data_IF_204483706336
#
_entry.id   IF_204483706336
#
_cell.length_a   1.000
_cell.length_b   1.000
_cell.length_c   1.000
_cell.angle_alpha   90.00
_cell.angle_beta   90.00
_cell.angle_gamma   90.00
#
_symmetry.space_group_name_H-M   'P 1'
#
loop_
_entity.id
_entity.type
_entity.pdbx_description
1 polymer ?
#
# COMPACT_ATOMS: atom_id res chain seq x y z
N UNK A 1 -17.80 -32.37 -26.06
CA UNK A 1 -19.28 -31.90 -25.53
C UNK A 1 -19.13 -32.23 -23.90
N UNK A 2 -18.84 -31.12 -22.90
CA UNK A 2 -19.36 -31.52 -21.25
C UNK A 2 -19.24 -29.36 -21.01
N UNK A 3 -20.47 -29.62 -20.36
CA UNK A 3 -21.28 -28.83 -19.65
C UNK A 3 -20.23 -27.73 -19.03
N UNK A 4 -20.01 -25.89 -19.18
CA UNK A 4 -19.75 -25.01 -18.68
C UNK A 4 -19.88 -25.07 -17.87
N UNK A 5 -19.86 -25.43 -16.43
CA UNK A 5 -20.44 -25.01 -15.06
C UNK A 5 -20.93 -23.56 -15.45
N UNK A 6 -22.65 -23.61 -15.11
CA UNK A 6 -23.17 -21.74 -14.99
C UNK A 6 -22.48 -21.03 -13.99
N UNK A 7 -22.45 -20.01 -15.01
CA UNK A 7 -21.98 -18.58 -14.46
C UNK A 7 -22.61 -18.42 -12.94
N UNK A 8 -21.57 -18.61 -12.04
CA UNK A 8 -21.94 -17.71 -10.76
C UNK A 8 -22.95 -16.27 -10.90
N UNK A 9 -24.21 -16.36 -10.47
CA UNK A 9 -25.00 -15.18 -10.36
C UNK A 9 -23.91 -14.22 -9.58
N UNK A 10 -23.48 -13.14 -10.22
CA UNK A 10 -22.76 -12.35 -9.67
C UNK A 10 -23.87 -11.76 -8.41
N UNK A 11 -23.21 -12.20 -7.08
CA UNK A 11 -24.01 -11.79 -5.45
C UNK A 11 -24.17 -10.63 -5.68
N UNK A 12 -25.40 -10.10 -5.78
CA UNK A 12 -25.53 -9.27 -5.34
C UNK A 12 -24.77 -8.24 -3.52
N UNK A 13 -24.07 -8.01 -3.82
CA UNK A 13 -23.37 -7.50 -2.91
C UNK A 13 -23.98 -5.84 -2.44
N UNK A 14 -24.84 -5.85 -1.43
CA UNK A 14 -25.38 -4.70 -0.63
C UNK A 14 -25.50 -4.24 0.63
N UNK A 15 -26.36 -3.27 1.17
CA UNK A 15 -26.37 -3.06 2.57
C UNK A 15 -27.25 -4.47 3.34
N UNK A 16 -27.05 -4.18 4.26
CA UNK A 16 -27.90 -5.24 5.60
C UNK A 16 -28.69 -4.29 6.38
N UNK A 17 -30.20 -4.18 6.99
CA UNK A 17 -30.37 -3.38 8.00
C UNK A 17 -32.08 -3.72 7.58
N UNK A 18 -32.66 -1.90 7.84
CA UNK A 18 -33.89 -1.45 7.79
C UNK A 18 -33.81 -0.50 7.44
N UNK A 19 -34.61 -0.62 6.01
CA UNK A 19 -35.51 0.38 5.45
C UNK A 19 -36.91 0.81 5.76
N UNK A 20 -36.98 2.47 6.71
CA UNK A 20 -38.22 2.69 7.05
C UNK A 20 -38.70 3.57 5.91
N UNK A 21 -40.10 3.37 5.63
CA UNK A 21 -40.91 4.44 4.55
C UNK A 21 -42.11 4.60 5.42
N UNK A 22 -42.94 5.55 5.48
CA UNK A 22 -44.41 5.66 5.82
C UNK A 22 -44.53 5.10 7.01
N UNK A 23 -43.93 5.08 8.00
CA UNK A 23 -43.73 4.10 9.22
C UNK A 23 -44.43 2.65 9.52
N UNK A 24 -43.67 2.41 8.01
CA UNK A 24 -43.45 0.60 7.80
C UNK A 24 -41.80 0.33 7.54
N UNK A 25 -41.47 -1.00 8.47
CA UNK A 25 -40.58 -1.06 8.12
C UNK A 25 -40.25 -2.45 7.30
N UNK A 26 -39.06 -2.11 6.28
CA UNK A 26 -38.73 -3.20 4.92
C UNK A 26 -37.21 -4.08 5.77
N UNK A 27 -37.64 -5.23 5.51
CA UNK A 27 -35.89 -5.88 5.82
C UNK A 27 -34.84 -5.79 4.71
N UNK A 28 -33.86 -5.10 5.03
CA UNK A 28 -32.55 -5.29 3.75
C UNK A 28 -31.95 -6.68 4.21
N UNK A 29 -31.63 -7.64 3.17
CA UNK A 29 -30.51 -8.71 3.28
C UNK A 29 -29.87 -8.37 2.41
N UNK A 30 -28.35 -8.15 2.33
CA UNK A 30 -27.32 -8.03 1.25
C UNK A 30 -27.91 -7.28 -0.33
N UNK A 31 -28.67 -6.43 0.29
CA UNK A 31 -29.06 -5.00 -0.58
C UNK A 31 -30.99 -5.47 -0.99
N UNK A 32 -31.20 -6.58 -1.21
CA UNK A 32 -32.60 -7.18 -1.46
C UNK A 32 -33.53 -6.75 -0.19
N UNK A 33 -34.51 -6.05 -0.88
CA UNK A 33 -35.26 -5.31 0.08
C UNK A 33 -36.52 -6.38 0.17
N UNK A 34 -37.31 -6.42 1.41
CA UNK A 34 -38.65 -7.31 1.27
C UNK A 34 -39.58 -6.51 2.36
N UNK A 35 -40.62 -7.02 1.75
CA UNK A 35 -41.95 -6.25 2.65
C UNK A 35 -42.97 -7.51 2.57
N UNK A 36 -43.07 -7.95 4.00
CA UNK A 36 -43.91 -9.40 4.46
C UNK A 36 -43.20 -10.44 3.92
N UNK A 37 -41.23 -10.17 3.31
CA UNK A 37 -41.63 -11.69 2.97
C UNK A 37 -41.05 -11.72 1.35
N UNK A 38 -41.39 -10.91 0.88
CA UNK A 38 -41.73 -10.43 -0.69
C UNK A 38 -40.69 -10.02 -1.00
N UNK A 39 -39.99 -10.08 -2.60
CA UNK A 39 -38.70 -9.07 -2.20
C UNK A 39 -39.42 -7.74 -3.55
N UNK A 40 -39.19 -6.63 -2.79
CA UNK A 40 -39.81 -5.09 -3.22
C UNK A 40 -39.07 -4.35 -4.21
N UNK A 41 -37.61 -4.89 -4.19
CA UNK A 41 -36.69 -3.73 -4.54
C UNK A 41 -35.01 -4.44 -4.04
N UNK A 42 -33.95 -3.95 -4.64
CA UNK A 42 -33.15 -4.12 -4.45
C UNK A 42 -32.16 -2.23 -4.14
N UNK A 43 -31.38 -2.42 -2.88
CA UNK A 43 -30.59 -1.14 -2.26
C UNK A 43 -29.31 -1.52 -2.44
N UNK A 44 -28.66 -0.42 -2.88
CA UNK A 44 -27.07 -0.38 -3.04
C UNK A 44 -26.31 0.32 -1.78
N UNK A 45 -25.34 0.14 -1.53
CA UNK A 45 -24.56 0.96 -0.38
C UNK A 45 -24.33 2.14 -0.37
N UNK A 46 -24.72 2.75 -2.00
CA UNK A 46 -24.26 4.18 -2.59
C UNK A 46 -26.39 4.75 -2.44
N UNK A 47 -26.95 4.07 -1.97
CA UNK A 47 -28.12 4.58 -1.96
C UNK A 47 -28.79 4.82 -2.89
N UNK A 48 -28.06 3.83 -3.77
CA UNK A 48 -29.11 3.44 -5.21
C UNK A 48 -30.53 2.89 -4.94
N UNK A 49 -31.83 2.52 -5.36
CA UNK A 49 -32.26 1.89 -5.55
C UNK A 49 -33.10 1.43 -7.09
N UNK A 50 -33.31 0.16 -7.16
CA UNK A 50 -33.29 -0.85 -8.26
C UNK A 50 -34.46 -1.85 -8.37
N UNK A 51 -35.66 -1.86 -9.47
CA UNK A 51 -36.09 -2.50 -9.61
C UNK A 51 -37.66 -2.86 -8.38
N UNK A 52 -37.65 -1.49 -7.70
CA UNK A 52 -38.60 -1.38 -6.56
C UNK A 52 -40.11 -1.44 -7.06
N UNK A 53 -41.27 -1.89 -6.16
CA UNK A 53 -42.38 -2.39 -6.28
C UNK A 53 -43.24 -1.92 -4.90
N UNK A 54 -44.26 -2.62 -4.80
CA UNK A 54 -45.28 -2.20 -3.70
C UNK A 54 -45.25 -1.03 -2.98
N UNK A 55 -44.83 -0.78 -1.60
CA UNK A 55 -44.89 0.17 -0.95
C UNK A 55 -43.84 1.15 -1.33
N UNK A 56 -42.47 0.83 -1.95
CA UNK A 56 -41.48 1.91 -2.72
C UNK A 56 -41.74 2.44 -3.53
N UNK A 57 -43.41 2.26 -4.30
CA UNK A 57 -43.35 2.38 -5.45
C UNK A 57 -42.98 1.61 -7.14
N UNK A 58 -43.81 1.64 -7.71
CA UNK A 58 -43.35 0.62 -9.68
C UNK A 58 -41.72 1.39 -10.20
N UNK A 59 -40.40 1.05 -9.81
CA UNK A 59 -39.82 1.94 -10.53
C UNK A 59 -38.91 0.48 -10.75
N UNK A 60 -38.59 0.31 -12.22
CA UNK A 60 -37.72 -0.10 -13.09
C UNK A 60 -35.84 -0.14 -12.73
N UNK A 61 -36.08 1.45 -12.91
CA UNK A 61 -34.42 1.79 -13.48
C UNK A 61 -33.80 2.46 -12.13
N UNK A 62 -32.49 2.55 -11.78
CA UNK A 62 -32.05 2.96 -11.09
C UNK A 62 -32.21 4.75 -10.26
N UNK A 63 -32.59 4.90 -9.44
CA UNK A 63 -32.84 6.00 -8.80
C UNK A 63 -32.21 6.27 -7.12
N UNK A 64 -31.82 7.91 -6.98
CA UNK A 64 -31.31 8.00 -5.57
C UNK A 64 -32.91 7.44 -4.25
N UNK A 65 -32.33 7.31 -3.40
CA UNK A 65 -33.06 6.82 -2.25
C UNK A 65 -33.99 8.31 -1.67
N UNK A 66 -33.27 9.36 -2.01
CA UNK A 66 -33.84 10.61 -1.76
C UNK A 66 -35.14 10.87 -2.62
N UNK A 67 -35.28 10.14 -3.89
CA UNK A 67 -37.08 10.45 -4.18
C UNK A 67 -37.92 9.71 -3.90
N UNK A 68 -37.86 8.84 -2.82
CA UNK A 68 -38.41 8.16 -1.64
C UNK A 68 -38.84 9.25 -0.15
N UNK A 69 -39.70 10.27 -0.57
CA UNK A 69 -39.37 11.28 0.94
C UNK A 69 -39.65 10.73 2.30
N UNK A 70 -38.86 10.50 2.98
CA UNK A 70 -39.07 9.92 4.24
C UNK A 70 -38.83 8.65 4.37
N UNK A 71 -37.65 8.44 3.21
CA UNK A 71 -37.29 7.17 3.12
C UNK A 71 -35.75 6.99 4.19
N UNK A 72 -35.71 6.63 4.78
CA UNK A 72 -34.24 6.04 5.40
C UNK A 72 -33.69 5.26 5.78
N UNK A 73 -32.90 4.49 5.46
CA UNK A 73 -31.85 3.05 5.76
C UNK A 73 -31.44 3.09 6.57
N UNK A 74 -31.26 2.29 7.83
CA UNK A 74 -29.99 2.24 8.74
C UNK A 74 -29.50 0.43 8.37
N UNK A 75 -28.38 0.50 9.34
CA UNK A 75 -27.54 -0.72 9.01
C UNK A 75 -25.98 -0.90 8.51
N UNK A 76 -25.86 -1.56 8.18
CA UNK A 76 -24.48 -1.77 7.30
C UNK A 76 -24.13 -1.97 6.14
N UNK A 77 -23.57 -1.70 5.86
CA UNK A 77 -22.91 -1.50 4.33
C UNK A 77 -22.37 -2.88 3.60
N UNK A 78 -22.31 -3.34 2.26
CA UNK A 78 -22.07 -4.74 2.25
C UNK A 78 -20.36 -5.13 3.04
N UNK A 79 -19.76 -4.45 3.33
CA UNK A 79 -18.40 -4.88 3.86
C UNK A 79 -18.66 -4.59 5.57
N UNK A 80 -19.73 -4.69 6.18
CA UNK A 80 -19.94 -4.70 7.74
C UNK A 80 -19.33 -3.17 8.30
N UNK A 81 -19.68 -2.21 7.64
CA UNK A 81 -19.34 -1.19 8.05
C UNK A 81 -20.57 -0.10 8.47
N UNK A 82 -21.12 0.44 9.69
CA UNK A 82 -22.52 1.52 9.97
C UNK A 82 -23.00 2.37 8.51
N UNK A 83 -23.85 1.91 8.15
CA UNK A 83 -24.28 2.85 6.81
C UNK A 83 -25.92 3.44 7.45
N UNK A 84 -25.83 4.65 7.50
CA UNK A 84 -27.28 5.62 7.01
C UNK A 84 -27.50 5.99 6.04
N UNK A 85 -28.97 5.73 5.71
CA UNK A 85 -28.82 6.55 4.03
C UNK A 85 -30.58 7.29 4.24
N UNK A 86 -31.04 8.48 3.76
CA UNK A 86 -29.96 9.17 2.87
C UNK A 86 -28.59 9.38 4.42
N UNK A 87 -27.41 9.90 3.94
CA UNK A 87 -27.28 11.01 5.05
C UNK A 87 -27.53 11.97 5.37
N UNK A 88 -26.87 12.65 6.66
CA UNK A 88 -27.91 13.39 7.66
C UNK A 88 -27.57 14.96 6.35
N UNK A 89 -27.48 15.80 6.66
CA UNK A 89 -26.97 17.25 5.47
C UNK A 89 -26.20 16.46 4.14
N UNK A 90 -27.65 17.00 3.02
CA UNK A 90 -26.99 16.59 1.71
C UNK A 90 -25.93 17.60 0.94
N UNK A 91 -24.97 16.41 0.32
CA UNK A 91 -23.93 17.10 -0.38
C UNK A 91 -23.81 17.16 -1.87
N UNK A 92 -22.31 17.36 -2.69
CA UNK A 92 -22.82 17.36 -4.20
C UNK A 92 -22.69 16.38 -4.55
N UNK A 93 -23.21 16.43 -6.32
CA UNK A 93 -23.56 15.50 -7.24
C UNK A 93 -22.36 15.76 -8.53
N UNK A 94 -22.14 14.75 -9.07
CA UNK A 94 -21.19 14.82 -10.42
C UNK A 94 -20.31 13.77 -10.08
N UNK A 95 -19.09 13.96 -11.01
CA UNK A 95 -17.85 13.00 -10.77
C UNK A 95 -17.06 13.32 -10.05
N UNK A 96 -16.12 12.39 -9.76
CA UNK A 96 -14.79 12.88 -9.04
C UNK A 96 -13.83 11.79 -10.12
N UNK A 97 -12.42 11.78 -9.84
CA UNK A 97 -11.68 11.55 -10.12
C UNK A 97 -10.39 11.65 -9.24
N UNK A 98 -9.83 10.30 -8.67
CA UNK A 98 -9.35 10.37 -7.37
C UNK A 98 -8.24 9.35 -7.28
N UNK A 99 -6.89 9.85 -7.44
CA UNK A 99 -5.37 9.11 -8.24
C UNK A 99 -5.74 8.52 -9.65
N UNK A 100 -6.43 8.80 -10.19
CA UNK A 100 -7.02 8.18 -11.79
C UNK A 100 -8.12 7.51 -11.75
N UNK A 101 -8.77 7.00 -10.44
CA UNK A 101 -9.82 6.18 -10.73
C UNK A 101 -10.76 7.11 -10.71
N UNK A 102 -12.15 6.69 -10.95
CA UNK A 102 -13.47 7.41 -11.49
C UNK A 102 -14.57 6.59 -10.84
N UNK A 103 -14.79 7.30 -10.15
CA UNK A 103 -16.05 7.51 -9.10
C UNK A 103 -17.39 8.58 -9.38
N UNK A 104 -18.67 8.06 -9.37
CA UNK A 104 -19.74 8.76 -8.93
C UNK A 104 -19.79 9.67 -7.43
N UNK A 105 -20.03 10.95 -7.91
CA UNK A 105 -20.81 11.48 -6.03
C UNK A 105 -22.23 11.70 -6.65
N UNK A 106 -23.42 11.13 -5.39
CA UNK A 106 -24.72 11.78 -5.38
C UNK A 106 -24.71 11.88 -3.71
N UNK A 107 -25.30 13.51 -3.70
CA UNK A 107 -26.07 14.13 -3.03
C UNK A 107 -24.74 13.89 -1.55
N UNK A 108 -23.37 13.86 -2.21
CA UNK A 108 -22.26 13.71 -1.20
C UNK A 108 -21.98 12.58 -0.94
N UNK A 109 -22.35 11.05 -1.53
CA UNK A 109 -21.75 10.19 -1.57
C UNK A 109 -20.80 10.03 -2.69
N UNK A 110 -19.82 8.90 -2.22
CA UNK A 110 -18.88 8.73 -3.44
C UNK A 110 -18.87 6.89 -3.38
N UNK A 111 -18.88 6.78 -4.19
CA UNK A 111 -18.88 5.67 -4.96
C UNK A 111 -18.52 5.15 -5.97
N UNK A 112 -18.50 3.50 -6.05
CA UNK A 112 -17.68 2.99 -7.26
C UNK A 112 -18.54 2.72 -8.07
N UNK A 113 -17.64 2.51 -9.62
CA UNK A 113 -19.02 2.15 -10.82
C UNK A 113 -19.92 1.01 -10.23
N UNK A 114 -19.44 -0.43 -9.54
CA UNK A 114 -20.34 -1.15 -8.99
C UNK A 114 -21.30 -0.52 -7.76
N UNK A 115 -21.73 0.84 -7.22
CA UNK A 115 -22.44 0.85 -6.43
C UNK A 115 -21.97 0.95 -4.59
N UNK A 116 -20.78 0.56 -5.12
CA UNK A 116 -20.19 0.54 -3.44
C UNK A 116 -19.75 1.51 -2.86
N UNK A 117 -20.19 1.95 -1.84
CA UNK A 117 -19.85 3.21 -0.94
C UNK A 117 -18.59 3.08 -0.48
N UNK A 118 -17.71 4.27 -1.13
CA UNK A 118 -16.59 4.39 -0.94
C UNK A 118 -15.98 5.37 0.11
N UNK A 119 -16.65 6.81 0.49
CA UNK A 119 -16.91 8.11 1.05
C UNK A 119 -17.74 8.72 0.75
N UNK A 120 -17.70 9.29 1.75
CA UNK A 120 -18.73 11.26 1.74
C UNK A 120 -17.90 11.96 1.08
N UNK A 121 -18.47 13.24 1.02
CA UNK A 121 -17.85 14.58 0.45
C UNK A 121 -18.80 16.00 0.54
N UNK A 122 -18.25 16.79 1.32
CA UNK A 122 -19.29 17.86 1.73
C UNK A 122 -18.50 18.93 0.70
N UNK A 123 -19.85 19.91 0.59
CA UNK A 123 -19.88 21.16 -0.70
C UNK A 123 -18.48 22.02 -0.05
N UNK A 124 -17.81 21.78 0.50
CA UNK A 124 -16.46 22.23 0.74
C UNK A 124 -15.87 21.49 0.08
N UNK A 125 -15.70 20.49 -0.17
CA UNK A 125 -14.60 19.58 -1.22
C UNK A 125 -13.81 18.79 0.03
N UNK A 126 -13.92 19.05 1.53
CA UNK A 126 -13.99 17.47 2.38
C UNK A 126 -14.40 16.42 1.56
N UNK A 127 -13.59 15.37 1.95
CA UNK A 127 -13.53 14.20 1.88
C UNK A 127 -13.56 13.23 2.86
N UNK A 128 -14.37 12.06 3.14
CA UNK A 128 -14.39 11.20 4.36
C UNK A 128 -14.29 10.03 3.86
N UNK A 129 -13.58 9.16 3.94
CA UNK A 129 -13.54 7.21 3.23
C UNK A 129 -13.86 6.64 4.23
N UNK A 130 -14.24 5.79 3.73
CA UNK A 130 -15.31 4.71 4.83
C UNK A 130 -13.78 3.58 4.47
N UNK A 131 -13.33 3.27 6.11
CA UNK A 131 -11.93 2.44 6.38
C UNK A 131 -12.11 1.30 6.38
N UNK A 132 -12.69 0.07 5.58
CA UNK A 132 -13.27 -0.92 6.11
C UNK A 132 -12.40 -2.09 6.59
N UNK A 133 -10.95 -2.27 6.57
CA UNK A 133 -10.01 -2.63 7.10
C UNK A 133 -10.17 -2.38 8.45
N UNK A 134 -9.94 -1.38 8.76
CA UNK A 134 -10.08 -0.36 9.78
C UNK A 134 -11.00 -0.08 11.24
N UNK A 135 -11.78 -0.80 10.21
CA UNK A 135 -13.66 -0.84 10.78
C UNK A 135 -13.95 1.26 11.02
N UNK A 136 -13.40 1.87 10.48
CA UNK A 136 -13.22 3.36 11.06
C UNK A 136 -14.86 3.38 9.74
N UNK A 137 -15.97 3.72 9.76
CA UNK A 137 -17.02 4.51 8.66
C UNK A 137 -16.73 6.06 8.12
N UNK A 138 -15.99 6.86 9.08
CA UNK A 138 -15.94 8.02 8.75
C UNK A 138 -13.89 8.65 8.78
N UNK A 139 -13.26 8.74 7.95
CA UNK A 139 -12.15 9.02 8.10
C UNK A 139 -11.81 10.26 7.01
N UNK A 140 -11.73 11.27 8.02
CA UNK A 140 -11.40 12.99 7.42
C UNK A 140 -10.15 12.14 6.92
N UNK A 141 -10.17 13.05 5.58
CA UNK A 141 -8.74 13.10 4.66
C UNK A 141 -8.40 14.82 4.75
N UNK A 142 -6.97 14.66 4.70
CA UNK A 142 -6.34 16.12 4.89
C UNK A 142 -5.26 16.00 3.89
N UNK A 143 -4.61 17.02 3.72
CA UNK A 143 -3.41 17.05 2.81
C UNK A 143 -2.51 16.36 3.19
N UNK A 144 -1.93 15.85 3.66
CA UNK A 144 -0.88 14.68 4.21
C UNK A 144 -1.31 13.62 3.95
N UNK A 145 -2.53 12.66 3.53
CA UNK A 145 -2.90 11.73 2.91
C UNK A 145 -3.65 11.76 2.29
N UNK A 146 -4.70 12.86 1.84
CA UNK A 146 -5.40 12.72 0.17
C UNK A 146 -4.18 12.81 -0.57
N UNK A 147 -5.04 11.95 -1.95
CA UNK A 147 -4.64 11.89 -3.34
C UNK A 147 -4.91 12.74 -4.00
N UNK A 148 -3.87 12.68 -5.59
CA UNK A 148 -5.02 13.63 -6.62
C UNK A 148 -6.51 13.57 -6.86
N UNK A 149 -6.75 14.86 -6.51
CA UNK A 149 -8.23 14.74 -6.54
C UNK A 149 -9.20 15.84 -7.32
N UNK A 150 -9.99 15.53 -8.37
CA UNK A 150 -10.60 16.64 -9.46
C UNK A 150 -12.41 16.02 -9.62
N UNK A 151 -13.22 17.00 -9.46
CA UNK A 151 -14.30 16.99 -8.89
C UNK A 151 -15.17 17.95 -9.83
N UNK A 152 -16.34 17.64 -10.77
CA UNK A 152 -16.96 18.00 -11.35
C UNK A 152 -18.23 18.12 -11.31
N UNK A 153 -19.22 18.49 -10.70
CA UNK A 153 -20.22 18.70 -10.07
C UNK A 153 -21.31 19.81 -9.67
N UNK A 154 -22.49 19.83 -8.93
CA UNK A 154 -23.41 21.08 -8.37
C UNK A 154 -22.86 20.72 -7.46
N UNK A 155 -22.94 21.70 -6.08
CA UNK A 155 -22.80 21.78 -4.60
C UNK A 155 -24.87 21.52 -4.55
N UNK A 156 -25.07 21.04 -3.01
CA UNK A 156 -26.38 21.01 -2.56
C UNK A 156 -27.50 21.91 -3.15
N UNK A 157 -26.46 23.62 -3.04
CA UNK A 157 -27.74 24.50 -3.53
C UNK A 157 -27.27 24.74 -4.97
N UNK A 158 -26.88 23.86 -5.89
CA UNK A 158 -27.56 23.60 -7.33
C UNK A 158 -25.84 24.70 -8.15
N UNK A 159 -25.38 25.32 -7.05
CA UNK A 159 -24.29 26.18 -8.08
C UNK A 159 -23.28 25.26 -8.37
N UNK A 160 -22.45 25.32 -9.34
CA UNK A 160 -21.45 24.30 -10.19
C UNK A 160 -20.25 24.31 -8.89
N UNK A 161 -19.64 22.87 -8.91
CA UNK A 161 -18.35 22.34 -7.92
C UNK A 161 -18.01 22.16 -9.15
N UNK A 162 -16.41 22.66 -8.91
CA UNK A 162 -14.96 22.74 -9.42
C UNK A 162 -14.15 21.94 -8.43
N UNK A 163 -13.54 21.17 -8.02
CA UNK A 163 -12.26 21.53 -7.26
C UNK A 163 -11.40 20.50 -7.80
N UNK A 164 -10.41 20.94 -7.27
CA UNK A 164 -8.96 20.01 -8.06
C UNK A 164 -7.63 20.50 -6.98
N UNK A 165 -7.63 19.13 -6.17
CA UNK A 165 -7.03 19.09 -5.23
C UNK A 165 -5.42 18.60 -6.03
N UNK A 166 -4.33 18.75 -5.49
CA UNK A 166 -2.98 18.33 -5.67
C UNK A 166 -1.91 18.19 -4.58
N UNK A 167 -0.73 17.61 -4.36
CA UNK A 167 -0.46 17.93 -3.46
C UNK A 167 0.99 18.75 -3.34
N UNK A 168 1.41 19.59 -2.77
CA UNK A 168 3.03 20.32 -3.21
C UNK A 168 3.70 19.64 -4.06
N UNK A 169 4.17 19.74 -5.18
CA UNK A 169 5.23 19.37 -6.39
C UNK A 169 4.36 18.23 -7.05
N UNK A 170 2.79 17.61 -6.96
CA UNK A 170 2.79 16.59 -7.98
C UNK A 170 2.81 17.17 -9.46
N UNK A 171 3.36 15.92 -10.11
CA UNK A 171 3.71 16.19 -11.34
C UNK A 171 2.27 15.58 -11.82
N UNK A 172 1.77 16.43 -12.53
CA UNK A 172 0.07 16.15 -12.59
C UNK A 172 -0.31 15.08 -13.64
N UNK A 173 0.75 14.87 -14.42
CA UNK A 173 1.06 13.33 -15.52
C UNK A 173 1.09 11.69 -15.08
N UNK A 174 1.79 11.96 -13.62
CA UNK A 174 1.76 10.93 -12.70
C UNK A 174 0.95 10.29 -11.59
N UNK A 175 1.23 9.12 -11.54
CA UNK A 175 0.18 8.37 -10.53
C UNK A 175 1.14 8.77 -9.21
N UNK A 176 0.69 8.82 -8.18
CA UNK A 176 1.08 8.63 -6.71
C UNK A 176 2.30 7.87 -6.66
N UNK A 177 2.31 6.48 -6.20
CA UNK A 177 3.95 5.88 -6.61
C UNK A 177 4.81 6.98 -7.25
N UNK A 178 4.95 6.90 -8.77
CA UNK A 178 5.76 7.51 -8.70
C UNK A 178 6.17 9.16 -9.18
N UNK A 179 5.00 9.66 -8.13
CA UNK A 179 5.40 11.22 -7.73
C UNK A 179 6.24 11.00 -6.20
N UNK A 180 5.71 9.93 -5.42
CA UNK A 180 6.45 10.01 -4.20
C UNK A 180 8.20 8.93 -4.19
N UNK A 181 7.98 8.34 -5.22
CA UNK A 181 9.40 8.01 -5.78
C UNK A 181 10.37 8.83 -6.23
N UNK A 182 9.57 10.41 -6.95
CA UNK A 182 10.66 11.32 -7.48
C UNK A 182 10.79 11.96 -6.01
N UNK A 183 9.70 12.22 -5.53
CA UNK A 183 10.25 13.06 -3.87
C UNK A 183 11.55 12.69 -3.24
N UNK A 184 11.19 11.04 -2.81
CA UNK A 184 12.16 10.60 -2.45
C UNK A 184 13.67 10.43 -2.74
N UNK A 185 13.80 10.87 -4.26
CA UNK A 185 15.11 10.96 -4.39
C UNK A 185 15.44 12.14 -4.68
N UNK A 186 16.63 13.06 -4.21
CA UNK A 186 16.33 14.43 -4.17
C UNK A 186 16.56 15.19 -5.65
N UNK A 187 17.89 14.29 -6.07
CA UNK A 187 18.50 14.41 -7.32
C UNK A 187 17.85 13.45 -8.43
N UNK A 188 16.78 13.64 -8.81
CA UNK A 188 16.08 12.82 -9.60
C UNK A 188 15.94 13.12 -10.92
N UNK A 189 16.54 14.57 -11.45
CA UNK A 189 15.69 14.81 -12.50
C UNK A 189 17.10 14.56 -13.50
N UNK A 190 18.75 14.25 -12.46
CA UNK A 190 19.49 14.53 -13.25
C UNK A 190 20.24 13.08 -13.20
N UNK A 191 19.00 12.03 -13.11
CA UNK A 191 19.07 10.08 -13.14
C UNK A 191 18.95 10.80 -14.73
N UNK A 192 19.90 8.82 -15.04
CA UNK A 192 19.64 9.22 -16.91
C UNK A 192 18.37 7.88 -16.79
N UNK A 193 18.02 7.57 -17.96
CA UNK A 193 16.50 6.58 -18.00
C UNK A 193 16.74 5.27 -17.63
N UNK A 194 18.15 4.76 -17.01
CA UNK A 194 18.11 3.57 -16.94
C UNK A 194 17.99 3.71 -15.24
N UNK A 195 18.94 4.68 -14.57
CA UNK A 195 19.02 5.13 -13.62
C UNK A 195 17.06 4.83 -12.78
N UNK A 196 16.40 6.02 -13.75
CA UNK A 196 15.35 6.46 -13.60
C UNK A 196 14.10 5.07 -13.35
N UNK A 197 14.23 4.00 -13.79
CA UNK A 197 14.02 3.02 -14.43
C UNK A 197 14.29 1.79 -13.25
N UNK A 198 15.70 1.52 -13.18
CA UNK A 198 15.96 0.61 -11.72
C UNK A 198 15.38 1.43 -10.73
N UNK A 199 15.30 2.73 -9.74
CA UNK A 199 14.73 3.00 -9.01
C UNK A 199 12.98 2.73 -8.93
N UNK A 200 12.21 2.90 -10.04
CA UNK A 200 11.20 2.59 -9.94
C UNK A 200 10.82 1.25 -9.52
N UNK A 201 11.73 0.36 -10.20
CA UNK A 201 11.42 -1.24 -10.42
C UNK A 201 12.13 -1.51 -8.93
N UNK A 202 13.04 -0.51 -7.76
CA UNK A 202 13.24 -0.90 -6.84
C UNK A 202 12.16 -0.44 -5.44
N UNK A 203 11.48 0.46 -5.97
CA UNK A 203 10.78 1.48 -4.84
C UNK A 203 8.85 1.23 -4.81
N UNK A 204 8.73 0.81 -6.02
CA UNK A 204 7.37 0.69 -6.07
C UNK A 204 6.66 0.10 -5.19
N UNK A 205 6.97 -0.85 -4.65
CA UNK A 205 6.01 -1.51 -3.40
C UNK A 205 6.06 -0.78 -2.28
N UNK A 206 7.53 0.06 -2.43
CA UNK A 206 7.39 1.05 -0.47
C UNK A 206 6.36 2.51 -0.84
N UNK A 207 6.32 3.29 -2.09
CA UNK A 207 5.56 4.13 -2.38
C UNK A 207 3.81 3.63 -2.79
N UNK A 208 3.88 2.51 -2.99
CA UNK A 208 2.45 2.38 -3.00
C UNK A 208 1.94 0.96 -2.05
N UNK A 209 2.66 1.24 -1.08
CA UNK A 209 2.34 1.10 0.04
C UNK A 209 1.81 2.28 1.11
N UNK A 210 2.79 3.36 1.17
CA UNK A 210 2.78 4.78 1.46
C UNK A 210 4.18 4.89 2.48
N UNK A 211 4.43 3.80 2.46
CA UNK A 211 5.50 3.41 3.26
C UNK A 211 7.11 4.50 3.48
N UNK A 212 7.24 4.75 1.61
CA UNK A 212 7.82 5.52 0.75
C UNK A 212 7.79 6.79 1.97
N UNK A 213 6.76 6.92 1.92
CA UNK A 213 6.27 8.79 2.41
C UNK A 213 6.71 8.74 3.81
N UNK A 214 5.99 8.06 4.58
CA UNK A 214 5.64 7.84 5.56
C UNK A 214 7.85 8.04 6.07
N UNK A 215 8.45 7.12 6.13
CA UNK A 215 9.93 7.23 5.81
C UNK A 215 10.77 8.90 5.03
N UNK A 216 10.01 8.92 4.28
CA UNK A 216 10.74 10.32 3.42
C UNK A 216 10.08 11.53 4.53
N UNK A 217 9.48 11.24 5.37
CA UNK A 217 8.89 12.71 6.34
C UNK A 217 9.69 12.55 7.75
N UNK A 218 9.62 11.60 8.01
CA UNK A 218 10.34 11.23 9.58
C UNK A 218 11.89 11.02 9.39
N UNK A 219 12.43 10.58 8.41
CA UNK A 219 13.45 10.26 8.73
C UNK A 219 14.42 10.99 7.27
N UNK A 220 14.04 11.01 5.90
CA UNK A 220 14.61 11.73 5.28
C UNK A 220 14.37 11.44 3.51
N UNK A 221 15.59 11.66 2.96
CA UNK A 221 15.31 11.57 1.63
C UNK A 221 16.60 10.70 1.46
N UNK A 222 16.89 10.16 -0.27
CA UNK A 222 17.60 9.48 -0.55
C UNK A 222 18.58 10.36 -1.57
N UNK A 223 19.66 10.75 -1.45
CA UNK A 223 20.49 11.64 -2.70
C UNK A 223 22.15 10.77 -3.44
N UNK A 224 22.23 11.23 -4.69
CA UNK A 224 23.86 10.64 -4.91
C UNK A 224 24.87 11.32 -4.08
N UNK A 225 25.52 10.58 -3.66
CA UNK A 225 27.01 11.71 -3.22
C UNK A 225 28.06 10.41 -3.42
N UNK A 226 29.45 11.03 -3.05
CA UNK A 226 30.63 10.55 -3.04
C UNK A 226 30.82 10.40 -1.59
N UNK A 227 30.44 9.15 -1.12
CA UNK A 227 30.67 8.35 0.15
C UNK A 227 31.63 7.30 -0.03
N UNK A 228 32.63 7.60 0.25
CA UNK A 228 34.27 7.02 0.29
C UNK A 228 33.93 5.27 0.92
N UNK A 229 33.00 4.43 0.86
CA UNK A 229 32.72 2.98 1.96
C UNK A 229 33.69 3.36 2.47
N UNK A 230 32.83 2.73 3.78
CA UNK A 230 33.78 2.92 5.38
C UNK A 230 32.47 4.18 6.66
N UNK A 231 31.78 4.82 5.77
CA UNK A 231 31.12 6.10 6.96
C UNK A 231 30.09 5.82 7.03
N UNK A 232 28.98 4.74 6.11
CA UNK A 232 27.74 4.78 6.07
C UNK A 232 27.65 4.11 7.18
N UNK A 233 28.01 3.58 8.12
CA UNK A 233 27.57 3.25 9.44
C UNK A 233 27.68 3.67 10.47
N UNK A 234 28.95 4.94 10.38
CA UNK A 234 28.90 5.92 11.62
C UNK A 234 28.96 7.22 11.53
N UNK A 235 28.45 7.86 10.20
CA UNK A 235 28.65 9.47 9.88
C UNK A 235 27.52 9.80 9.30
N UNK A 236 26.61 10.47 9.42
CA UNK A 236 25.72 10.53 8.89
C UNK A 236 23.76 10.30 9.42
N UNK A 237 23.92 9.85 10.52
CA UNK A 237 22.72 9.65 11.36
C UNK A 237 22.05 10.88 11.92
N UNK A 238 22.81 12.02 12.20
CA UNK A 238 21.97 13.72 12.75
C UNK A 238 21.13 14.50 11.53
N UNK A 239 20.77 13.71 10.01
CA UNK A 239 19.97 14.48 9.38
C UNK A 239 19.17 14.07 8.55
N UNK A 240 19.11 12.27 8.61
CA UNK A 240 17.95 11.43 8.42
C UNK A 240 18.01 11.45 6.91
N UNK A 241 18.62 11.77 6.13
CA UNK A 241 19.13 11.53 4.24
C UNK A 241 19.97 10.50 4.70
N UNK A 242 19.49 9.81 3.22
CA UNK A 242 20.71 8.41 2.75
C UNK A 242 21.41 8.77 1.75
N UNK A 243 22.81 8.78 1.68
CA UNK A 243 23.66 8.83 0.74
C UNK A 243 23.60 7.77 -0.32
N UNK A 244 23.64 7.60 -1.35
CA UNK A 244 24.06 6.42 -2.18
C UNK A 244 25.59 6.76 -3.19
N UNK A 245 26.65 6.05 -2.54
CA UNK A 245 27.84 5.84 -3.73
C UNK A 245 27.54 6.35 -5.43
N UNK A 246 27.86 7.21 -5.65
CA UNK A 246 27.47 6.79 -7.15
C UNK A 246 28.33 5.78 -7.88
N UNK A 247 29.56 5.52 -7.52
CA UNK A 247 29.88 4.39 -8.66
C UNK A 247 29.53 3.11 -8.07
N UNK A 248 29.18 2.66 -7.03
CA UNK A 248 28.01 2.04 -6.06
C UNK A 248 27.06 1.69 -7.18
N UNK A 249 26.24 2.77 -7.12
CA UNK A 249 25.25 3.04 -7.68
C UNK A 249 25.01 2.62 -8.95
N UNK A 250 26.28 3.13 -10.13
CA UNK A 250 26.39 2.52 -11.31
C UNK A 250 25.96 1.12 -11.42
N UNK A 251 27.49 0.79 -10.63
CA UNK A 251 27.73 -0.62 -10.89
C UNK A 251 26.54 -1.61 -10.15
N UNK A 252 25.78 -1.29 -9.36
CA UNK A 252 24.26 -2.13 -9.34
C UNK A 252 23.77 -2.35 -10.03
N UNK A 253 22.75 -1.28 -10.68
CA UNK A 253 22.24 -1.08 -11.60
C UNK A 253 22.80 -2.20 -12.99
N UNK A 254 24.19 -2.01 -13.68
CA UNK A 254 25.24 -2.85 -14.12
C UNK A 254 24.54 -4.43 -13.90
N UNK A 255 25.08 -4.45 -12.62
CA UNK A 255 25.15 -5.62 -12.10
C UNK A 255 23.60 -6.61 -12.28
N UNK A 256 22.34 -5.61 -11.70
CA UNK A 256 21.08 -5.75 -11.64
C UNK A 256 20.48 -6.35 -13.22
N UNK A 257 20.55 -5.01 -14.28
CA UNK A 257 20.66 -5.73 -14.98
C UNK A 257 20.90 -7.02 -16.47
N UNK A 258 22.80 -7.33 -15.76
CA UNK A 258 23.11 -8.52 -16.31
C UNK A 258 22.60 -9.65 -15.82
N UNK A 259 22.70 -9.82 -14.56
CA UNK A 259 23.15 -10.98 -13.78
C UNK A 259 21.34 -10.62 -13.04
N UNK A 260 20.58 -9.88 -12.99
CA UNK A 260 19.36 -9.96 -12.02
C UNK A 260 19.52 -9.28 -10.36
N UNK A 261 18.61 -9.58 -10.02
CA UNK A 261 18.45 -9.51 -8.55
C UNK A 261 19.61 -10.29 -7.60
N UNK A 262 20.39 -11.23 -7.64
CA UNK A 262 21.47 -11.62 -7.28
C UNK A 262 22.41 -12.16 -7.98
N UNK A 263 23.42 -11.82 -7.62
CA UNK A 263 25.12 -12.44 -8.17
C UNK A 263 25.69 -12.73 -7.05
N UNK A 264 26.66 -14.29 -7.40
CA UNK A 264 27.27 -14.61 -6.94
C UNK A 264 28.80 -14.25 -7.28
N UNK A 265 29.65 -13.44 -6.30
CA UNK A 265 30.93 -13.38 -7.00
C UNK A 265 31.88 -14.01 -5.99
N UNK A 266 32.77 -14.03 -6.59
CA UNK A 266 34.28 -14.69 -6.33
C UNK A 266 35.12 -14.12 -5.49
N UNK A 267 35.05 -14.46 -4.43
CA UNK A 267 36.61 -13.81 -3.40
C UNK A 267 37.62 -13.78 -3.62
N UNK A 268 38.68 -13.55 -2.85
CA UNK A 268 39.98 -13.92 -3.14
C UNK A 268 40.30 -14.75 -2.38
N UNK A 269 39.57 -15.53 -1.98
CA UNK A 269 39.71 -17.18 -1.33
C UNK A 269 39.20 -18.04 -2.69
N UNK A 270 39.80 -18.58 -3.08
CA UNK A 270 39.89 -19.71 -3.89
C UNK A 270 38.33 -20.91 -3.44
N UNK A 271 37.68 -20.97 -4.23
CA UNK A 271 36.32 -21.78 -4.36
C UNK A 271 35.17 -21.30 -3.09
N UNK A 272 35.25 -20.18 -2.35
CA UNK A 272 34.55 -19.32 -1.75
C UNK A 272 33.56 -18.07 -2.53
N UNK A 273 32.35 -18.07 -2.38
CA UNK A 273 31.22 -17.53 -3.04
C UNK A 273 30.80 -16.76 -2.03
N UNK A 274 30.37 -15.03 -2.89
CA UNK A 274 29.41 -14.46 -1.70
C UNK A 274 28.62 -14.29 -2.85
N UNK A 275 27.04 -14.40 -2.39
CA UNK A 275 26.05 -13.93 -2.79
C UNK A 275 25.28 -12.24 -2.45
N UNK A 276 25.10 -11.92 -3.50
CA UNK A 276 24.87 -10.51 -3.51
C UNK A 276 23.70 -10.20 -3.64
N UNK A 277 22.65 -9.03 -2.95
CA UNK A 277 21.50 -8.52 -3.52
C UNK A 277 21.90 -7.46 -4.17
N UNK A 278 21.36 -7.22 -5.36
CA UNK A 278 21.87 -5.91 -6.64
C UNK A 278 20.83 -5.13 -6.76
N UNK A 279 20.35 -4.26 -5.47
CA UNK A 279 18.99 -3.54 -5.09
C UNK A 279 19.43 -2.47 -3.92
N UNK A 280 20.47 -2.16 -3.89
CA UNK A 280 21.16 -0.74 -3.36
C UNK A 280 20.48 0.48 -3.09
N UNK A 281 19.01 0.92 -4.01
CA UNK A 281 18.38 1.63 -3.23
C UNK A 281 17.74 1.31 -2.59
N UNK A 282 17.13 0.18 -2.73
CA UNK A 282 16.08 -0.82 -1.47
C UNK A 282 16.54 -1.04 -0.47
N UNK A 283 18.04 -1.60 -0.44
CA UNK A 283 18.87 -1.40 0.56
C UNK A 283 18.98 -0.31 1.44
N UNK A 284 19.31 0.69 1.02
CA UNK A 284 19.30 2.02 2.43
C UNK A 284 18.01 2.76 2.33
N UNK A 285 17.15 2.25 1.54
CA UNK A 285 15.98 2.81 2.34
C UNK A 285 15.24 1.26 3.74
N UNK A 286 15.87 0.00 3.69
CA UNK A 286 16.16 -0.35 4.60
C UNK A 286 16.11 -0.31 6.19
N UNK A 287 17.67 0.61 5.66
CA UNK A 287 18.03 1.49 7.01
C UNK A 287 17.14 2.57 7.26
N UNK A 288 16.55 3.11 6.73
CA UNK A 288 15.62 4.51 6.89
C UNK A 288 14.18 3.66 7.76
N UNK A 289 13.93 2.60 7.23
CA UNK A 289 12.58 1.66 7.37
C UNK A 289 13.06 1.45 8.57
N UNK A 290 14.03 0.95 9.16
CA UNK A 290 14.23 1.00 10.57
C UNK A 290 13.84 1.35 11.64
N UNK A 291 14.38 2.85 11.16
CA UNK A 291 13.82 3.81 12.22
C UNK A 291 12.54 4.07 13.12
N UNK A 292 11.44 3.44 11.46
CA UNK A 292 10.19 3.84 11.51
C UNK A 292 9.80 2.53 12.65
N UNK A 293 10.12 1.75 13.00
CA UNK A 293 9.58 0.42 13.37
C UNK A 293 9.77 0.69 14.87
N UNK A 294 8.75 0.19 15.86
CA UNK A 294 8.81 -0.12 17.10
C UNK A 294 10.01 -1.07 17.64
N UNK A 295 10.33 -0.42 18.65
CA UNK A 295 10.98 -1.10 19.90
C UNK A 295 11.41 -2.52 19.52
N UNK A 296 9.84 -3.39 19.87
CA UNK A 296 9.63 -4.45 19.87
C UNK A 296 10.07 -5.37 18.85
N UNK A 297 9.60 -4.24 17.37
CA UNK A 297 9.93 -5.34 16.16
C UNK A 297 11.49 -5.07 15.99
N UNK A 298 12.50 -4.22 16.44
CA UNK A 298 13.78 -4.14 15.86
C UNK A 298 14.46 -5.05 16.80
N UNK A 299 13.89 -5.29 18.39
CA UNK A 299 14.41 -6.68 19.29
C UNK A 299 14.50 -7.49 18.61
N UNK A 300 13.04 -8.00 18.30
CA UNK A 300 12.68 -9.21 17.33
C UNK A 300 13.67 -9.47 16.03
N UNK A 301 13.96 -8.21 15.52
CA UNK A 301 14.65 -8.55 14.43
C UNK A 301 16.10 -8.61 14.66
N UNK A 302 16.57 -8.24 15.90
CA UNK A 302 17.90 -8.52 16.35
C UNK A 302 18.29 -10.18 16.25
N UNK A 303 17.05 -10.69 17.50
CA UNK A 303 16.89 -12.06 17.96
C UNK A 303 17.09 -13.27 16.69
N UNK A 304 16.41 -12.64 15.71
CA UNK A 304 16.63 -13.60 14.08
C UNK A 304 17.87 -13.35 13.79
N UNK A 305 18.14 -12.58 13.51
CA UNK A 305 19.61 -12.08 12.89
C UNK A 305 20.41 -13.02 13.99
N UNK A 306 20.45 -13.35 15.25
CA UNK A 306 21.86 -13.60 16.17
C UNK A 306 21.54 -15.38 15.74
N UNK A 307 19.98 -15.70 15.70
CA UNK A 307 19.79 -17.21 15.32
C UNK A 307 20.20 -17.57 14.26
N UNK A 308 19.89 -16.86 13.00
CA UNK A 308 20.67 -16.80 11.74
C UNK A 308 21.88 -16.73 11.70
N UNK A 309 23.26 -15.95 12.41
CA UNK A 309 24.41 -15.67 12.54
C UNK A 309 25.06 -16.98 12.83
N UNK A 310 24.32 -17.43 14.30
CA UNK A 310 24.90 -18.74 15.23
C UNK A 310 24.44 -19.80 14.15
N UNK A 311 23.87 -19.69 13.54
CA UNK A 311 23.42 -21.01 12.42
C UNK A 311 24.27 -21.07 11.03
N UNK A 312 25.03 -20.35 10.61
CA UNK A 312 25.54 -19.45 9.42
C UNK A 312 26.97 -20.10 10.02
N UNK A 313 27.32 -19.18 11.41
CA UNK A 313 28.88 -19.93 11.94
C UNK A 313 29.15 -21.30 12.26
N UNK A 314 28.43 -22.30 12.56
CA UNK A 314 28.09 -23.61 12.40
C UNK A 314 28.17 -24.53 11.18
N UNK A 315 27.80 -23.43 10.38
CA UNK A 315 27.49 -24.73 8.58
C UNK A 315 28.22 -23.93 7.67
N UNK A 316 28.44 -22.67 7.84
CA UNK A 316 29.07 -21.88 6.59
C UNK A 316 30.63 -21.08 7.23
N UNK A 317 31.01 -22.01 8.62
CA UNK A 317 32.19 -20.78 9.18
C UNK A 317 33.62 -20.09 7.98
N UNK A 318 33.89 -18.83 8.65
CA UNK A 318 34.59 -17.82 7.99
C UNK A 318 35.74 -18.32 7.90
N UNK A 319 36.55 -18.61 7.06
CA UNK A 319 38.06 -18.81 6.64
C UNK A 319 38.80 -18.14 7.44
N UNK A 320 39.89 -18.55 8.26
CA UNK A 320 40.78 -17.66 9.17
C UNK A 320 41.66 -16.61 8.21
N UNK A 321 41.84 -16.73 7.24
CA UNK A 321 41.84 -15.65 6.18
C UNK A 321 41.28 -14.60 5.67
N UNK A 322 40.18 -14.44 6.31
CA UNK A 322 39.04 -13.96 5.31
C UNK A 322 38.96 -12.38 5.99
N UNK A 323 39.18 -11.13 5.99
CA UNK A 323 39.29 -9.76 6.99
C UNK A 323 37.63 -9.56 6.89
N UNK A 324 37.08 -10.13 6.21
CA UNK A 324 35.83 -9.81 5.87
C UNK A 324 34.61 -10.50 6.93
N UNK A 325 32.98 -9.88 7.10
CA UNK A 325 32.36 -10.12 8.13
C UNK A 325 31.19 -10.93 6.97
N UNK A 326 31.20 -11.19 5.53
CA UNK A 326 30.14 -11.49 4.91
C UNK A 326 29.85 -12.82 4.70
N UNK A 327 29.13 -13.48 4.43
CA UNK A 327 28.99 -15.02 4.40
C UNK A 327 29.05 -15.75 2.76
N UNK A 328 30.60 -16.20 3.14
CA UNK A 328 31.06 -17.06 2.63
C UNK A 328 30.65 -18.36 2.09
N UNK A 329 30.23 -18.56 1.00
CA UNK A 329 29.91 -20.45 0.78
C UNK A 329 30.41 -21.31 0.04
N UNK A 330 31.25 -22.41 -0.52
CA UNK A 330 31.65 -23.03 -1.37
C UNK A 330 30.42 -23.08 -2.76
N UNK A 331 31.03 -23.48 -3.81
CA UNK A 331 30.19 -22.78 -5.10
C UNK A 331 28.87 -24.26 -4.77
N UNK A 332 29.11 -25.06 -4.70
CA UNK A 332 28.29 -26.11 -4.50
C UNK A 332 26.89 -26.00 -3.53
N UNK A 333 27.41 -25.46 -2.74
CA UNK A 333 26.58 -24.71 -1.09
C UNK A 333 25.65 -23.61 -1.72
N UNK A 334 25.37 -22.95 -2.77
CA UNK A 334 25.09 -21.37 -3.13
C UNK A 334 23.58 -21.84 -2.21
N UNK A 335 23.03 -22.51 -2.65
CA UNK A 335 21.36 -22.59 -2.28
C UNK A 335 21.35 -23.25 -0.70
N UNK A 336 22.51 -23.25 -0.17
CA UNK A 336 22.34 -23.59 1.23
C UNK A 336 22.55 -22.61 2.04
N UNK A 337 23.18 -21.52 1.52
CA UNK A 337 23.24 -20.16 2.40
C UNK A 337 22.18 -20.06 2.94
N UNK A 338 22.86 -19.14 4.10
CA UNK A 338 21.74 -18.88 5.49
C UNK A 338 21.22 -17.86 5.25
N UNK A 339 22.04 -16.43 4.83
CA UNK A 339 21.51 -15.08 4.63
C UNK A 339 21.10 -15.12 2.81
N UNK A 340 20.56 -13.89 2.61
CA UNK A 340 19.96 -13.38 1.80
C UNK A 340 20.77 -12.98 0.82
N UNK A 341 21.80 -12.24 1.62
CA UNK A 341 23.06 -11.69 1.02
C UNK A 341 24.14 -12.16 1.80
N UNK A 342 25.39 -12.08 1.43
CA UNK A 342 26.22 -12.39 2.45
C UNK A 342 26.58 -11.21 2.98
N UNK A 343 26.51 -9.96 2.83
CA UNK A 343 26.60 -8.68 3.52
C UNK A 343 25.51 -8.80 4.80
N UNK A 344 24.69 -9.15 4.86
CA UNK A 344 23.36 -9.20 5.52
C UNK A 344 24.35 -10.15 6.97
N UNK A 345 25.24 -10.82 7.03
CA UNK A 345 25.68 -11.58 8.28
C UNK A 345 26.50 -10.55 8.98
N UNK A 346 27.24 -9.70 8.27
CA UNK A 346 28.22 -8.22 9.14
C UNK A 346 27.65 -8.19 10.20
N UNK A 347 26.72 -7.74 10.23
CA UNK A 347 25.10 -7.01 11.36
C UNK A 347 23.56 -6.93 11.18
N UNK A 348 23.30 -6.96 12.29
CA UNK A 348 22.07 -6.85 12.21
C UNK A 348 21.19 -5.96 11.20
N UNK A 349 21.99 -4.82 11.30
CA UNK A 349 21.12 -3.59 10.45
C UNK A 349 21.42 -3.93 8.69
N UNK A 350 22.64 -4.34 8.29
CA UNK A 350 22.33 -5.02 7.15
C UNK A 350 21.78 -6.11 7.09
N UNK A 351 21.00 -6.92 7.87
CA UNK A 351 20.56 -8.06 8.02
C UNK A 351 19.12 -8.07 7.34
N UNK A 352 18.74 -6.47 8.30
CA UNK A 352 17.43 -6.11 7.81
C UNK A 352 17.26 -5.70 6.49
N UNK A 353 18.23 -4.07 6.28
CA UNK A 353 18.43 -3.66 4.95
C UNK A 353 18.32 -5.18 3.77
N UNK A 354 19.38 -5.84 3.69
CA UNK A 354 19.23 -7.11 2.84
C UNK A 354 18.22 -7.63 2.44
N UNK A 355 17.60 -7.55 3.87
CA UNK A 355 15.89 -8.57 3.56
C UNK A 355 14.58 -7.17 3.09
N UNK A 356 14.81 -6.25 3.55
CA UNK A 356 14.07 -5.00 2.95
C UNK A 356 14.54 -5.23 1.64
N UNK A 357 15.47 -5.22 1.37
CA UNK A 357 16.20 -4.88 -0.46
C UNK A 357 15.41 -5.89 -1.23
N UNK A 358 15.58 -7.04 -1.03
CA UNK A 358 14.87 -9.01 -1.21
C UNK A 358 13.30 -8.61 -1.11
N UNK A 359 13.17 -8.28 -0.33
CA UNK A 359 11.71 -7.85 -0.16
C UNK A 359 11.05 -7.11 -1.03
N UNK A 360 11.53 -6.16 -1.58
CA UNK A 360 11.13 -5.05 -2.44
C UNK A 360 10.96 -5.21 -3.82
N UNK A 361 11.39 -6.77 -4.64
CA UNK A 361 11.07 -6.94 -5.71
C UNK A 361 10.58 -8.87 -5.40
N UNK A 362 9.81 -8.48 -6.46
CA UNK A 362 9.10 -9.92 -7.00
C UNK A 362 10.22 -11.28 -6.59
N UNK A 363 10.37 -11.74 -7.67
CA UNK A 363 11.56 -12.67 -7.83
C UNK A 363 12.61 -12.87 -6.62
N UNK A 364 13.18 -11.94 -5.44
CA UNK A 364 13.75 -12.27 -4.55
C UNK A 364 12.99 -12.31 -3.02
N UNK A 365 11.99 -11.58 -3.08
CA UNK A 365 10.77 -11.68 -2.12
C UNK A 365 10.02 -12.91 -2.32
N UNK A 366 10.00 -13.87 -3.33
CA UNK A 366 9.34 -15.39 -3.14
C UNK A 366 11.09 -16.29 -2.65
N UNK A 367 12.00 -15.72 -2.73
CA UNK A 367 13.37 -16.62 -2.20
C UNK A 367 13.11 -16.24 -0.79
N UNK A 368 13.12 -14.76 -0.29
CA UNK A 368 13.45 -14.40 1.10
C UNK A 368 12.05 -15.79 1.60
N UNK A 369 11.22 -15.55 1.59
CA UNK A 369 9.38 -16.52 2.14
C UNK A 369 10.12 -17.63 2.10
N UNK A 370 11.49 -17.87 1.64
CA UNK A 370 11.65 -19.87 1.56
C UNK A 370 12.86 -19.61 2.67
N UNK A 371 13.99 -18.81 2.11
CA UNK A 371 14.62 -19.20 3.34
C UNK A 371 14.73 -18.22 4.86
N UNK A 372 14.14 -17.22 4.34
CA UNK A 372 13.71 -16.56 6.11
C UNK A 372 12.38 -15.99 6.47
N UNK A 373 11.79 -17.17 6.41
CA UNK A 373 9.86 -16.98 6.56
C UNK A 373 9.87 -15.84 7.60
N UNK A 374 10.76 -15.94 8.81
CA UNK A 374 10.47 -15.07 10.13
C UNK A 374 10.56 -13.36 9.77
N UNK A 375 11.64 -13.08 8.79
CA UNK A 375 11.46 -11.75 8.65
C UNK A 375 10.37 -11.53 7.62
N UNK A 376 10.26 -12.36 6.91
CA UNK A 376 9.20 -12.30 5.72
C UNK A 376 7.93 -11.90 6.32
N UNK A 377 7.45 -12.34 6.98
CA UNK A 377 6.30 -12.19 8.37
C UNK A 377 6.34 -10.97 8.62
N UNK A 378 6.99 -10.32 8.96
CA UNK A 378 7.45 -9.31 9.91
C UNK A 378 7.41 -8.21 8.45
N UNK A 379 7.92 -8.58 7.08
CA UNK A 379 7.84 -7.16 5.97
C UNK A 379 6.40 -7.28 5.37
N UNK A 380 5.94 -8.77 5.62
CA UNK A 380 4.60 -8.47 5.11
C UNK A 380 3.38 -7.77 6.25
N UNK A 381 3.32 -7.59 6.95
CA UNK A 381 3.08 -6.89 8.65
C UNK A 381 2.88 -5.34 8.36
N UNK A 382 4.11 -5.16 7.94
CA UNK A 382 4.61 -3.64 7.45
C UNK A 382 3.99 -3.35 6.49
N UNK A 383 4.01 -4.08 5.35
CA UNK A 383 2.77 -3.59 4.63
C UNK A 383 0.96 -3.68 4.81
N UNK A 384 0.79 -4.85 5.21
CA UNK A 384 -0.52 -5.12 5.32
C UNK A 384 -1.41 -4.82 7.03
N UNK A 385 -0.34 -4.51 7.67
CA UNK A 385 -0.41 -4.44 9.59
C UNK A 385 0.47 -3.63 10.06
N UNK A 386 0.70 -2.28 9.45
CA UNK A 386 1.43 -1.71 10.08
C UNK A 386 1.41 -1.21 11.42
N UNK A 387 -0.01 -0.87 11.98
CA UNK A 387 0.03 -0.59 13.95
C UNK A 387 0.85 -1.92 14.21
N UNK A 388 1.01 -2.97 13.71
CA UNK A 388 1.60 -4.13 14.80
C UNK A 388 3.16 -4.07 15.05
N UNK A 389 3.48 -3.17 14.07
CA UNK A 389 4.91 -3.21 13.47
C UNK A 389 5.32 -1.49 13.58
N UNK A 390 4.57 -0.85 13.51
CA UNK A 390 5.68 0.37 13.19
C UNK A 390 5.26 1.05 14.51
N UNK A 391 6.11 2.54 14.62
CA UNK A 391 6.07 3.23 16.12
C UNK A 391 4.68 3.74 16.36
N UNK A 392 4.30 4.03 17.45
CA UNK A 392 2.19 3.95 17.81
C UNK A 392 2.37 5.59 17.31
N UNK A 393 3.53 6.44 16.89
CA UNK A 393 2.85 8.11 16.64
C UNK A 393 2.73 7.88 15.33
N UNK A 394 3.37 6.84 14.30
CA UNK A 394 3.11 6.65 12.86
C UNK A 394 1.94 5.64 12.54
N UNK A 395 1.12 5.24 13.25
CA UNK A 395 0.36 4.34 13.06
C UNK A 395 -1.01 5.05 12.70
N UNK A 396 -1.16 6.16 12.98
CA UNK A 396 -2.58 7.03 12.66
C UNK A 396 -2.77 7.68 11.15
N UNK A 397 -1.30 8.36 10.89
CA UNK A 397 -1.02 9.07 9.54
C UNK A 397 -0.92 7.85 8.62
N UNK A 398 -0.22 6.92 9.20
CA UNK A 398 0.08 5.60 7.53
C UNK A 398 -1.42 4.73 7.71
N UNK A 399 -2.34 4.75 8.36
CA UNK A 399 -3.77 4.40 8.50
C UNK A 399 -4.15 4.82 7.40
N UNK A 400 -4.27 6.48 7.67
CA UNK A 400 -4.89 7.12 6.44
C UNK A 400 -4.11 7.04 5.51
N UNK A 401 -3.58 7.01 5.14
CA UNK A 401 -2.64 7.23 3.89
C UNK A 401 -2.56 5.85 3.30
N UNK A 402 -2.93 4.35 3.81
CA UNK A 402 -3.38 3.34 3.30
C UNK A 402 -4.53 3.10 2.85
N UNK A 403 -5.62 4.09 3.56
CA UNK A 403 -7.13 4.01 3.25
C UNK A 403 -7.73 4.74 1.95
N UNK A 404 -6.61 6.03 1.79
CA UNK A 404 -6.59 6.97 0.68
C UNK A 404 -6.02 6.32 -0.46
N UNK A 405 -5.04 5.02 -0.42
CA UNK A 405 -4.19 4.50 -1.49
C UNK A 405 -5.16 3.00 -1.92
N UNK A 406 -5.82 2.50 -1.07
CA UNK A 406 -6.80 1.88 -1.34
C UNK A 406 -7.65 2.02 -2.65
N UNK A 407 -8.44 3.66 -1.81
CA UNK A 407 -9.35 4.03 -2.90
C UNK A 407 -8.78 4.56 -3.91
N UNK A 408 -7.21 5.16 -4.33
CA UNK A 408 -6.47 5.76 -5.20
C UNK A 408 -6.23 4.42 -6.37
N UNK A 409 -6.66 3.16 -5.76
CA UNK A 409 -5.94 1.91 -6.79
C UNK A 409 -4.68 1.74 -6.64
N UNK A 410 -3.67 2.13 -5.47
CA UNK A 410 -2.54 1.93 -5.13
C UNK A 410 -1.76 0.94 -4.44
N UNK A 411 -3.01 0.89 -3.15
CA UNK A 411 -2.38 -0.29 -2.21
C UNK A 411 -3.84 -1.97 -2.14
N UNK A 412 -3.59 -2.73 -3.23
CA UNK A 412 -4.44 -3.21 -3.04
C UNK A 412 -4.16 -5.31 -2.64
N UNK A 413 -4.48 -5.44 -2.17
CA UNK A 413 -5.08 -7.36 -1.58
C UNK A 413 -3.46 -7.99 -2.15
N UNK A 414 -3.79 -7.77 -3.44
CA UNK A 414 -2.35 -9.01 -4.34
C UNK A 414 -1.19 -7.95 -4.61
N UNK A 415 -0.99 -7.05 -3.98
CA UNK A 415 -0.02 -6.13 -3.98
C UNK A 415 1.55 -6.63 -4.20
N UNK A 416 1.43 -7.63 -2.99
CA UNK A 416 2.63 -8.60 -3.07
C UNK A 416 2.93 -9.75 -3.94
N UNK A 417 1.99 -9.31 -5.55
CA UNK A 417 2.30 -10.66 -6.24
C UNK A 417 2.45 -10.05 -7.25
N UNK A 418 2.98 -8.13 -7.57
CA UNK A 418 3.06 -7.96 -8.66
C UNK A 418 4.81 -7.58 -8.12
#
# INVERSE_FOLDING_TARGET
>A
MSAKPSAEKSAIRGPSGFLEMDGQMLVVDFGRIYHDGNPVGVLYDDGYLQNTSGVLGAHSKLRPIETLPGCVFRGIDSQGLELVLPPGEGGPSGSMKFNGVLYHVVNGRIAAPDHGLVGEIDDDGTIFLRDHRNRVPKRKLDESNQLGTIIEGKKSSGDLMKHEWHRPLFRKDRPYGEAEMIRYFMDFDGLNGTQKKYLFENLKLWASSGLLQVVRTTEGNCALGNVKHGAAGQTGVRTGNVTLDKEEFDRDIDYYYKHGVFAAVYTRIKEMLEVRVNLVVAHEFGHQLEFVLSQATQERIKDLYREQKKRCDKLHPLPEEYPGAAELVPQHHIDKRIFISGYARSTHHEYWAECVAAFSVKPSREYLKQLDPAVYDILCKIVYEPETVLRPVLVEPIMALQASLRVGGELHDNLLNE
#
